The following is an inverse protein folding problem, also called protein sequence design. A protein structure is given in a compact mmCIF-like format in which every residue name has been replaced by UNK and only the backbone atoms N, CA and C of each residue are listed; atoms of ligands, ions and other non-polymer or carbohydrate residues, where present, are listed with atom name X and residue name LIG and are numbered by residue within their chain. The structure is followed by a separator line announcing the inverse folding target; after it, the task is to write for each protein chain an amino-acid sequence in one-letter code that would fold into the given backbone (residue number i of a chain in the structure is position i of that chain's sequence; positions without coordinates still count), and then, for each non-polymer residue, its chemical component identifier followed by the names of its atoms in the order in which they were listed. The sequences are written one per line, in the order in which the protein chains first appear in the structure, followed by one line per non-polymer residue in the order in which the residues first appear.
data_IF_729453407817
#
_entry.id   IF_729453407817
#
_cell.length_a   1.000
_cell.length_b   1.000
_cell.length_c   1.000
_cell.angle_alpha   90.00
_cell.angle_beta   90.00
_cell.angle_gamma   90.00
#
_symmetry.space_group_name_H-M   'P 1'
#
loop_
_entity.id
_entity.type
_entity.pdbx_description
1 polymer ?
#
# COMPACT_ATOMS: atom_id res chain seq x y z
N UNK A 1 19.71 44.76 -15.69
CA UNK A 1 20.59 43.79 -16.43
C UNK A 1 19.51 43.16 -17.03
N UNK A 2 20.03 42.23 -18.25
CA UNK A 2 19.19 41.53 -19.11
C UNK A 2 18.53 40.61 -18.66
N UNK A 3 17.13 40.05 -18.32
CA UNK A 3 16.16 39.38 -18.13
C UNK A 3 16.84 37.94 -18.82
N UNK A 4 17.47 37.03 -17.90
CA UNK A 4 17.49 35.79 -18.77
C UNK A 4 15.98 34.94 -19.01
N UNK A 5 15.71 34.69 -19.69
CA UNK A 5 14.68 34.17 -19.73
C UNK A 5 14.16 32.74 -20.34
N UNK A 6 14.26 31.40 -19.79
CA UNK A 6 14.47 30.32 -20.38
C UNK A 6 12.81 30.21 -21.15
N UNK A 7 13.16 28.97 -22.06
CA UNK A 7 12.36 28.60 -22.84
C UNK A 7 11.43 27.89 -22.00
N UNK A 8 11.52 27.35 -20.89
CA UNK A 8 10.89 26.61 -19.99
C UNK A 8 10.01 27.55 -19.27
N UNK A 9 10.19 28.51 -19.32
CA UNK A 9 9.38 29.71 -18.52
C UNK A 9 8.43 30.38 -19.29
N UNK A 10 9.12 30.56 -20.93
CA UNK A 10 8.10 31.58 -21.81
C UNK A 10 6.35 31.36 -21.76
N UNK A 11 6.21 30.03 -21.71
CA UNK A 11 4.71 29.78 -21.60
C UNK A 11 3.91 30.59 -20.23
N UNK A 12 4.78 30.04 -18.96
CA UNK A 12 4.04 31.08 -17.88
C UNK A 12 4.33 32.31 -17.86
N UNK A 13 4.72 32.89 -18.35
CA UNK A 13 5.58 34.26 -19.04
C UNK A 13 4.30 34.96 -20.00
N UNK A 14 4.12 34.11 -20.64
CA UNK A 14 3.28 34.43 -21.77
C UNK A 14 1.58 34.16 -20.90
N UNK A 15 1.18 33.39 -20.73
CA UNK A 15 -0.02 33.10 -19.61
C UNK A 15 -0.42 34.08 -18.79
N UNK A 16 0.98 34.50 -18.07
CA UNK A 16 0.60 36.23 -17.31
C UNK A 16 -0.13 37.03 -18.07
N UNK A 17 0.35 37.50 -19.23
CA UNK A 17 0.47 38.60 -20.01
C UNK A 17 -1.24 38.83 -20.30
N UNK A 18 -2.02 37.07 -20.77
CA UNK A 18 -3.43 37.38 -21.51
C UNK A 18 -4.21 36.51 -20.00
N UNK A 19 -3.72 36.69 -18.90
CA UNK A 19 -4.63 35.64 -17.94
C UNK A 19 -5.34 37.55 -17.50
N UNK A 20 -6.94 37.08 -17.02
CA UNK A 20 -7.41 38.07 -16.62
C UNK A 20 -7.50 37.96 -14.86
N UNK A 21 -8.33 38.54 -14.22
CA UNK A 21 -8.32 38.57 -12.43
C UNK A 21 -9.02 37.38 -12.44
N UNK A 22 -10.21 37.05 -13.25
CA UNK A 22 -10.64 36.14 -13.11
C UNK A 22 -10.24 34.72 -12.94
N UNK A 23 -9.70 34.67 -14.10
CA UNK A 23 -8.88 33.60 -15.07
C UNK A 23 -7.88 33.20 -13.37
N UNK A 24 -7.42 33.93 -13.22
CA UNK A 24 -6.47 34.03 -11.80
C UNK A 24 -7.05 33.75 -10.25
N UNK A 25 -8.30 34.19 -10.15
CA UNK A 25 -9.37 33.28 -9.07
C UNK A 25 -9.61 31.72 -9.51
N UNK A 26 -10.07 31.26 -10.35
CA UNK A 26 -10.50 30.09 -11.24
C UNK A 26 -9.45 29.58 -11.12
N UNK A 27 -7.87 29.67 -11.33
CA UNK A 27 -6.63 29.49 -11.12
C UNK A 27 -6.48 28.94 -9.79
N UNK A 28 -6.71 29.38 -8.77
CA UNK A 28 -6.20 29.16 -7.45
C UNK A 28 -7.74 28.59 -6.31
N UNK A 29 -8.64 28.83 -7.46
CA UNK A 29 -10.08 27.75 -6.77
C UNK A 29 -9.66 26.20 -7.63
N UNK A 30 -9.29 26.15 -7.96
CA UNK A 30 -8.97 24.99 -9.10
C UNK A 30 -7.70 24.18 -8.75
N UNK A 31 -6.45 24.85 -7.93
CA UNK A 31 -5.43 24.32 -7.64
C UNK A 31 -5.75 24.23 -5.92
N UNK A 32 -6.66 24.66 -5.64
CA UNK A 32 -6.92 24.59 -3.78
C UNK A 32 -7.77 23.20 -3.68
N UNK A 33 -8.91 23.21 -4.71
CA UNK A 33 -9.29 22.13 -4.98
C UNK A 33 -8.70 20.33 -5.50
N UNK A 34 -7.75 20.85 -6.33
CA UNK A 34 -7.08 19.85 -6.74
C UNK A 34 -6.09 19.37 -4.98
N UNK A 35 -5.64 20.36 -4.49
CA UNK A 35 -4.49 20.20 -3.85
C UNK A 35 -5.81 19.07 -2.40
N UNK A 36 -6.70 19.71 -2.03
CA UNK A 36 -7.61 19.17 -1.24
C UNK A 36 -8.19 17.68 -1.41
N UNK A 37 -8.11 17.36 -2.67
CA UNK A 37 -8.87 16.00 -3.29
C UNK A 37 -7.51 15.25 -3.40
N UNK A 38 -6.38 15.87 -3.42
CA UNK A 38 -5.11 15.14 -3.43
C UNK A 38 -4.83 14.81 -1.44
N UNK A 39 -5.10 16.03 -0.63
CA UNK A 39 -4.92 15.84 0.77
C UNK A 39 -5.78 14.64 1.09
N UNK A 40 -7.00 14.51 1.11
CA UNK A 40 -8.18 13.60 0.83
C UNK A 40 -7.69 12.32 0.68
N UNK A 41 -7.35 12.14 -0.65
CA UNK A 41 -6.75 11.19 -0.98
C UNK A 41 -5.58 10.18 0.12
N UNK A 42 -4.42 11.28 0.27
CA UNK A 42 -3.81 11.02 1.15
C UNK A 42 -4.37 10.39 2.42
N UNK A 43 -4.97 11.09 3.19
CA UNK A 43 -5.59 10.80 4.18
C UNK A 43 -6.20 9.38 4.23
N UNK A 44 -7.25 9.42 3.29
CA UNK A 44 -7.51 7.90 3.30
C UNK A 44 -7.15 7.18 2.97
N UNK A 45 -5.42 7.09 2.33
CA UNK A 45 -4.66 6.27 1.99
C UNK A 45 -3.75 5.68 3.51
N UNK A 46 -3.80 7.00 4.22
CA UNK A 46 -3.02 6.79 5.89
C UNK A 46 -4.32 6.27 6.78
N UNK A 47 -5.09 6.31 6.33
CA UNK A 47 -6.17 5.51 7.46
C UNK A 47 -6.48 4.42 6.85
N UNK A 48 -6.37 3.41 5.80
CA UNK A 48 -6.30 2.14 6.01
C UNK A 48 -4.57 1.20 5.99
N UNK A 49 -3.87 2.34 5.60
CA UNK A 49 -2.58 1.76 6.29
C UNK A 49 -2.45 1.72 7.52
N UNK A 50 -2.73 2.40 8.35
CA UNK A 50 -2.73 2.29 9.89
C UNK A 50 -3.35 1.26 10.37
N UNK A 51 -4.78 1.09 9.20
CA UNK A 51 -5.70 -0.28 10.05
C UNK A 51 -4.56 -1.38 9.94
N UNK A 52 -4.32 -1.18 8.61
CA UNK A 52 -3.72 -2.93 7.82
C UNK A 52 -2.66 -2.75 9.24
N UNK A 53 -1.28 -1.71 9.74
CA UNK A 53 -0.27 -2.27 10.33
C UNK A 53 -0.59 -2.62 12.16
N UNK A 54 -2.41 -2.51 12.63
CA UNK A 54 -2.86 -3.08 13.57
C UNK A 54 -3.33 -4.33 13.25
N UNK A 55 -4.02 -4.51 12.03
CA UNK A 55 -3.75 -6.11 11.89
C UNK A 55 -2.84 -6.67 12.01
N UNK A 56 -1.82 -6.59 11.13
CA UNK A 56 -0.49 -7.10 11.22
C UNK A 56 0.03 -6.92 12.86
N UNK A 57 0.02 -6.67 13.41
CA UNK A 57 0.12 -6.29 14.63
C UNK A 57 -0.94 -7.73 15.46
N UNK A 58 -1.51 -7.81 15.08
CA UNK A 58 -2.34 -9.16 15.43
C UNK A 58 -2.14 -10.65 14.72
N UNK A 59 -0.67 -10.42 14.50
CA UNK A 59 -0.40 -11.31 13.29
C UNK A 59 -0.51 -12.98 14.05
N UNK A 60 -0.25 -12.98 15.35
CA UNK A 60 -0.23 -14.11 16.17
C UNK A 60 -1.44 -14.79 16.26
N UNK A 61 -2.64 -14.13 15.92
CA UNK A 61 -4.27 -14.62 15.78
C UNK A 61 -4.15 -14.47 14.87
N UNK A 62 -3.56 -14.45 13.79
CA UNK A 62 -3.93 -15.08 12.07
C UNK A 62 -4.03 -16.62 12.71
N UNK A 63 -4.75 -17.42 11.63
CA UNK A 63 -4.26 -18.96 11.84
C UNK A 63 -3.73 -19.48 11.21
N UNK A 64 -3.05 -19.89 12.18
CA UNK A 64 -1.31 -21.10 11.85
C UNK A 64 -1.80 -22.15 10.72
N UNK A 65 -0.99 -22.19 9.89
CA UNK A 65 -1.12 -23.05 8.62
C UNK A 65 0.10 -23.98 8.54
N UNK A 66 1.12 -24.01 8.98
CA UNK A 66 2.30 -24.75 9.24
C UNK A 66 3.38 -24.39 10.44
N UNK A 67 4.45 -24.95 10.67
CA UNK A 67 5.63 -24.86 11.30
C UNK A 67 6.84 -25.38 10.91
N UNK A 68 7.88 -25.04 10.88
CA UNK A 68 8.93 -25.36 10.41
C UNK A 68 10.16 -25.28 11.89
N UNK A 69 9.75 -25.93 12.29
CA UNK A 69 10.39 -25.99 13.95
C UNK A 69 11.99 -25.86 13.68
N UNK A 70 12.78 -26.96 13.22
CA UNK A 70 13.97 -27.10 13.04
C UNK A 70 14.74 -25.78 12.17
N UNK A 71 13.87 -24.70 11.56
CA UNK A 71 13.91 -23.31 10.95
C UNK A 71 13.50 -22.52 11.82
N UNK A 72 13.26 -22.37 13.10
CA UNK A 72 12.49 -21.21 13.53
C UNK A 72 11.78 -21.05 13.20
N UNK A 73 10.67 -20.76 11.95
CA UNK A 73 9.61 -20.46 10.65
C UNK A 73 8.20 -20.97 11.39
N UNK A 74 7.64 -19.87 11.35
CA UNK A 74 5.91 -20.32 11.84
C UNK A 74 5.46 -19.28 10.74
N UNK A 75 4.26 -20.49 10.42
CA UNK A 75 3.44 -19.91 9.19
C UNK A 75 2.32 -19.30 9.40
N UNK A 76 1.34 -18.35 9.10
CA UNK A 76 0.04 -18.19 9.55
C UNK A 76 -0.57 -17.12 8.14
N UNK A 77 -1.66 -17.30 7.86
CA UNK A 77 -2.63 -16.68 7.23
C UNK A 77 -3.67 -15.70 7.03
N UNK A 78 -3.85 -14.83 6.08
CA UNK A 78 -4.77 -13.61 6.35
C UNK A 78 -5.58 -14.16 4.80
N UNK A 79 -6.44 -13.92 4.94
CA UNK A 79 -7.51 -13.86 4.03
C UNK A 79 -8.05 -12.97 3.91
N UNK A 80 -7.73 -12.88 2.05
CA UNK A 80 -8.44 -11.98 1.45
C UNK A 80 -10.19 -11.89 1.28
N UNK A 81 -10.82 -10.56 1.17
CA UNK A 81 -11.85 -10.32 1.03
C UNK A 81 -12.60 -11.46 -0.65
N UNK A 82 -11.45 -11.45 -1.80
CA UNK A 82 -11.60 -11.90 -2.71
C UNK A 82 -11.57 -13.59 -2.96
N UNK A 83 -11.28 -13.75 -1.66
CA UNK A 83 -11.68 -15.47 -1.18
C UNK A 83 -10.02 -16.04 -1.08
N UNK A 84 -8.64 -15.12 -1.61
CA UNK A 84 -7.61 -15.28 -1.58
C UNK A 84 -7.05 -15.58 -0.37
N UNK A 85 -5.89 -15.81 -0.42
CA UNK A 85 -4.93 -15.88 1.11
C UNK A 85 -3.38 -15.40 0.42
N UNK A 86 -3.02 -14.86 1.86
CA UNK A 86 -1.73 -14.37 1.84
C UNK A 86 -0.87 -15.09 3.19
N UNK A 87 0.10 -16.27 2.78
CA UNK A 87 0.74 -16.83 3.73
C UNK A 87 2.16 -15.86 4.28
N UNK A 88 2.01 -15.76 5.43
CA UNK A 88 3.53 -15.21 6.15
C UNK A 88 4.31 -15.94 6.91
N UNK A 89 5.31 -16.27 6.55
CA UNK A 89 6.43 -17.12 7.37
C UNK A 89 7.11 -15.72 8.49
N UNK A 90 7.37 -16.34 9.63
CA UNK A 90 8.33 -15.44 10.35
C UNK A 90 9.26 -16.37 10.94
N UNK A 91 10.07 -16.10 11.30
CA UNK A 91 11.37 -16.60 12.52
C UNK A 91 10.83 -16.19 13.79
N UNK A 92 10.59 -16.89 14.33
CA UNK A 92 10.23 -16.69 15.73
C UNK A 92 11.40 -16.28 16.72
N UNK A 93 12.61 -16.18 16.60
CA UNK A 93 13.72 -15.74 17.10
C UNK A 93 14.08 -14.10 17.31
N UNK A 94 12.83 -13.46 15.30
CA UNK A 94 13.18 -12.57 15.38
C UNK A 94 12.21 -11.44 16.19
N UNK A 95 11.46 -11.93 16.82
CA UNK A 95 10.00 -11.47 18.13
C UNK A 95 10.89 -9.78 18.07
N UNK A 96 9.75 -9.13 18.16
CA UNK A 96 10.02 -7.36 18.59
C UNK A 96 8.84 -6.96 19.33
N UNK A 97 9.31 -6.20 19.91
CA UNK A 97 8.40 -5.03 20.60
C UNK A 97 8.12 -3.64 19.96
N UNK A 98 7.00 -3.99 18.95
CA UNK A 98 6.51 -2.76 18.40
C UNK A 98 5.04 -2.01 18.82
N UNK A 99 5.20 -1.15 18.68
CA UNK A 99 3.60 -0.65 18.71
C UNK A 99 2.49 -0.97 17.94
N UNK A 100 2.95 -0.95 16.53
CA UNK A 100 2.12 -1.36 15.29
C UNK A 100 2.97 -1.95 14.46
N UNK A 101 1.97 -2.81 13.15
CA UNK A 101 2.69 -3.40 12.44
C UNK A 101 3.25 -4.96 12.67
N UNK A 102 4.03 -5.63 12.33
CA UNK A 102 4.45 -7.34 12.27
C UNK A 102 5.04 -7.22 13.17
N UNK A 103 5.23 -7.82 14.27
CA UNK A 103 5.99 -7.49 15.88
C UNK A 103 6.93 -8.79 15.25
N UNK A 104 7.82 -9.47 14.43
CA UNK A 104 9.34 -9.83 14.07
C UNK A 104 9.91 -9.19 12.68
N UNK A 105 11.05 -9.47 12.99
CA UNK A 105 11.63 -8.32 12.47
C UNK A 105 12.50 -8.95 10.60
N UNK A 106 12.35 -10.80 11.10
CA UNK A 106 12.46 -11.33 9.68
C UNK A 106 11.09 -12.59 9.33
N UNK A 107 10.70 -12.11 8.20
CA UNK A 107 9.74 -12.91 7.92
C UNK A 107 9.65 -12.36 6.21
N UNK A 108 8.89 -13.37 5.00
CA UNK A 108 8.27 -13.33 4.18
C UNK A 108 6.94 -13.44 3.91
N UNK A 109 6.32 -12.71 3.10
CA UNK A 109 4.76 -13.02 2.46
C UNK A 109 5.14 -13.65 0.75
N UNK A 110 4.00 -14.38 0.68
CA UNK A 110 3.31 -14.83 -0.24
C UNK A 110 2.06 -14.87 -0.57
N UNK A 111 1.49 -14.29 -1.90
CA UNK A 111 -0.08 -14.46 -1.38
C UNK A 111 -0.80 -15.41 -3.03
N UNK A 112 -1.87 -15.89 -2.51
CA UNK A 112 -2.60 -16.82 -3.37
C UNK A 112 -4.20 -16.35 -3.82
N UNK A 113 -4.40 -16.29 -4.77
CA UNK A 113 -5.22 -16.13 -5.84
C UNK A 113 -6.88 -17.25 -5.24
N UNK A 114 -7.88 -17.08 -4.89
CA UNK A 114 -9.57 -17.78 -4.81
C UNK A 114 -8.93 -19.07 -4.88
N UNK A 115 -8.54 -19.66 -5.89
CA UNK A 115 -7.91 -21.05 -6.83
C UNK A 115 -6.62 -22.03 -6.21
N UNK A 116 -6.03 -21.11 -5.32
CA UNK A 116 -4.83 -21.56 -4.73
C UNK A 116 -3.95 -21.61 -5.27
N UNK A 117 -4.14 -20.37 -6.62
CA UNK A 117 -2.43 -20.30 -7.47
C UNK A 117 -1.90 -19.12 -6.84
N UNK A 118 -0.54 -19.39 -6.76
CA UNK A 118 0.44 -17.79 -6.21
C UNK A 118 -0.26 -17.14 -7.53
N UNK A 119 0.01 -15.63 -7.17
CA UNK A 119 -0.66 -14.59 -8.04
C UNK A 119 0.59 -13.63 -7.50
N UNK A 120 0.94 -12.50 -8.68
CA UNK A 120 1.71 -11.17 -8.51
C UNK A 120 1.46 -10.30 -7.53
N UNK A 121 2.31 -9.95 -6.82
CA UNK A 121 2.58 -9.00 -6.10
C UNK A 121 1.51 -7.68 -6.32
N UNK A 122 1.97 -7.50 -7.78
CA UNK A 122 0.81 -5.61 -8.16
C UNK A 122 -0.35 -6.40 -9.08
N UNK A 123 0.16 -6.96 -10.06
CA UNK A 123 -0.45 -7.55 -11.10
C UNK A 123 -1.53 -8.56 -10.90
N UNK A 124 -1.57 -9.11 -9.34
CA UNK A 124 -2.79 -10.52 -9.26
C UNK A 124 -2.70 -11.39 -10.35
N UNK A 125 -2.07 -11.38 -11.02
CA UNK A 125 -1.61 -12.51 -12.31
C UNK A 125 -1.10 -13.73 -11.59
N UNK A 126 -1.31 -14.84 -12.40
CA UNK A 126 -1.04 -15.99 -12.52
C UNK A 126 0.66 -16.19 -12.36
N UNK A 127 1.35 -16.39 -11.35
CA UNK A 127 3.33 -16.18 -11.33
C UNK A 127 3.54 -17.43 -11.58
N UNK A 128 4.70 -17.66 -12.63
CA UNK A 128 5.77 -18.79 -12.41
C UNK A 128 6.65 -18.43 -11.00
N UNK A 129 7.12 -19.78 -9.92
CA UNK A 129 8.23 -19.78 -9.38
C UNK A 129 9.42 -18.61 -9.60
N UNK A 130 9.80 -17.59 -9.77
CA UNK A 130 11.18 -16.95 -9.91
C UNK A 130 11.87 -17.33 -8.58
N UNK A 131 12.41 -17.86 -7.85
CA UNK A 131 12.92 -18.65 -6.80
C UNK A 131 13.46 -17.61 -5.91
N UNK A 132 14.45 -16.42 -6.65
CA UNK A 132 14.87 -15.53 -6.36
C UNK A 132 14.03 -14.11 -5.69
N UNK A 133 13.70 -13.97 -6.47
CA UNK A 133 12.90 -12.77 -7.05
C UNK A 133 11.40 -11.87 -6.15
N UNK A 134 10.71 -12.33 -5.41
CA UNK A 134 9.19 -11.99 -5.26
C UNK A 134 8.88 -12.96 -4.13
N UNK A 135 9.48 -11.80 -2.80
CA UNK A 135 8.88 -11.99 -0.99
C UNK A 135 8.19 -10.70 -0.68
N UNK A 136 7.02 -10.54 0.09
CA UNK A 136 6.28 -9.74 0.00
C UNK A 136 6.85 -8.98 2.00
N UNK A 137 7.54 -7.70 1.90
CA UNK A 137 8.20 -7.11 3.36
C UNK A 137 7.20 -6.35 3.69
N UNK A 138 7.57 -5.52 4.51
CA UNK A 138 7.20 -4.75 5.35
C UNK A 138 5.55 -3.80 5.31
N UNK A 139 6.21 -2.57 4.89
CA UNK A 139 5.19 -2.02 3.56
C UNK A 139 4.57 -2.17 2.76
N UNK A 140 4.82 -3.39 2.07
CA UNK A 140 4.21 -4.12 1.09
C UNK A 140 3.11 -4.69 1.52
N UNK A 141 2.98 -5.64 2.59
CA UNK A 141 2.27 -6.92 3.37
C UNK A 141 1.43 -5.90 4.08
N UNK A 142 1.55 -4.57 4.49
CA UNK A 142 0.61 -3.80 5.03
C UNK A 142 -0.40 -2.93 3.84
N UNK A 143 0.16 -2.18 2.79
CA UNK A 143 -0.50 -2.17 1.21
C UNK A 143 -1.37 -3.06 0.94
N UNK A 144 -0.90 -4.10 1.14
CA UNK A 144 -1.97 -4.89 0.52
C UNK A 144 -3.39 -5.41 1.03
N UNK A 145 -2.95 -5.57 2.52
CA UNK A 145 -3.81 -5.54 3.59
C UNK A 145 -4.41 -4.28 3.95
N UNK A 146 -4.12 -2.80 3.83
CA UNK A 146 -5.05 -1.79 3.79
C UNK A 146 -5.93 -2.07 2.40
N UNK A 147 -5.63 -2.33 1.25
CA UNK A 147 -6.05 -2.58 -0.20
C UNK A 147 -7.68 -3.50 0.51
N UNK A 148 -7.25 -4.62 0.79
CA UNK A 148 -8.32 -5.36 1.32
C UNK A 148 -9.30 -4.56 2.25
N UNK A 149 -8.85 -4.25 3.19
CA UNK A 149 -9.56 -3.41 4.58
C UNK A 149 -10.89 -2.87 3.96
N UNK A 150 -9.83 -1.43 2.98
CA UNK A 150 -10.77 -0.83 2.13
C UNK A 150 -11.74 -1.51 1.03
N UNK A 151 -11.22 -2.70 0.74
CA UNK A 151 -12.37 -3.10 -0.52
C UNK A 151 -13.61 -4.46 0.44
N UNK A 152 -13.03 -4.17 1.74
CA UNK A 152 -14.39 -4.79 2.52
C UNK A 152 -15.05 -4.20 3.13
N UNK A 153 -14.92 -2.55 3.99
CA UNK A 153 -15.58 -1.46 3.93
C UNK A 153 -16.28 -1.16 3.21
N UNK A 154 -15.76 -0.88 1.35
CA UNK A 154 -16.90 -0.65 0.61
C UNK A 154 -17.85 -1.67 0.74
N UNK A 155 -17.35 -2.92 0.04
CA UNK A 155 -18.55 -4.24 0.16
C UNK A 155 -19.58 -3.92 1.51
N UNK A 156 -19.11 -3.88 2.11
CA UNK A 156 -20.03 -3.70 3.52
C UNK A 156 -21.25 -2.54 3.18
N UNK A 157 -20.73 -1.37 2.78
CA UNK A 157 -21.72 0.03 2.64
C UNK A 157 -22.30 -0.15 1.26
N UNK A 158 -22.43 -1.56 0.67
CA UNK A 158 -23.55 -1.32 -0.91
C UNK A 158 -24.53 -2.49 -0.27
#
# INVERSE_FOLDING_TARGET
AKEVVYLGDMFKLAKKLYQTDQDKEKEKTLSFRKQDTENARKKEQERWYKAALEEMHRFDEWKKVAQAKELGLVFREYVFIDGGRMVVAVDEESRQKVETGLPYDYYFGVRFGADGTRVHRESGEKTNIKFFTKWDWKPELALRIAEDLRARARAESD
#
